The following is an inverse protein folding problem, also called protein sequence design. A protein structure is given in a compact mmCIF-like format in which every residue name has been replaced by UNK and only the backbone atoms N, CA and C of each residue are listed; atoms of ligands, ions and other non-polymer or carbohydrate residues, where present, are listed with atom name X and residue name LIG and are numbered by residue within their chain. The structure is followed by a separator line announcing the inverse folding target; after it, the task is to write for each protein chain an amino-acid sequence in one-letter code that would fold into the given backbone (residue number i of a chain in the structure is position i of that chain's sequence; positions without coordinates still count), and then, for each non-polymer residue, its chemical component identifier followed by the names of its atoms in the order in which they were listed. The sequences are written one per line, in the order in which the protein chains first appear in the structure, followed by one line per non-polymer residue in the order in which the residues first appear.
data_IF_552595026148
#
_entry.id   IF_552595026148
#
_cell.length_a   1.000
_cell.length_b   1.000
_cell.length_c   1.000
_cell.angle_alpha   90.00
_cell.angle_beta   90.00
_cell.angle_gamma   90.00
#
_symmetry.space_group_name_H-M   'P 1'
#
loop_
_entity.id
_entity.type
_entity.pdbx_description
1 polymer ?
#
# COMPACT_ATOMS: atom_id res chain seq x y z
N UNK A 1 0.64 27.44 51.86
CA UNK A 1 1.10 27.25 50.27
C UNK A 1 0.47 25.81 49.82
N UNK A 2 -0.46 25.58 49.69
CA UNK A 2 -1.08 24.50 48.52
C UNK A 2 -1.55 24.78 47.10
N UNK A 3 -0.70 24.03 46.37
CA UNK A 3 -0.86 24.11 44.98
C UNK A 3 -2.08 23.71 44.52
N UNK A 4 -3.32 24.10 44.27
CA UNK A 4 -4.79 23.33 43.67
C UNK A 4 -4.38 22.82 41.98
N UNK A 5 -4.17 21.57 42.42
CA UNK A 5 -4.51 20.05 41.45
C UNK A 5 -5.38 20.83 39.93
N UNK A 6 -4.70 20.84 38.84
CA UNK A 6 -5.53 21.13 37.42
C UNK A 6 -6.11 19.45 37.06
N UNK A 7 -7.42 19.73 37.51
CA UNK A 7 -7.99 18.94 36.92
C UNK A 7 -8.02 19.09 35.16
N UNK A 8 -7.19 17.58 34.50
CA UNK A 8 -7.49 17.76 33.08
C UNK A 8 -8.49 17.08 32.66
N UNK A 9 -9.51 18.04 32.15
CA UNK A 9 -10.60 17.97 31.50
C UNK A 9 -10.28 16.78 29.91
N UNK A 10 -10.66 15.60 30.24
CA UNK A 10 -10.49 15.11 29.00
C UNK A 10 -11.39 15.57 28.14
N UNK A 11 -10.75 15.92 27.44
CA UNK A 11 -11.25 16.65 25.42
C UNK A 11 -10.81 15.24 24.77
N UNK A 12 -12.26 14.43 24.93
CA UNK A 12 -11.93 13.60 23.69
C UNK A 12 -11.77 14.46 22.48
N UNK A 13 -10.95 14.89 22.00
CA UNK A 13 -11.02 15.23 20.12
C UNK A 13 -11.71 14.18 19.46
N UNK A 14 -12.85 14.29 18.87
CA UNK A 14 -13.49 13.74 17.62
C UNK A 14 -12.50 13.49 16.69
N UNK A 15 -11.93 12.61 16.18
CA UNK A 15 -11.01 12.51 15.08
C UNK A 15 -11.85 12.09 14.03
N UNK A 16 -12.49 13.61 13.01
CA UNK A 16 -12.98 14.00 11.95
C UNK A 16 -11.84 13.52 10.89
N UNK A 17 -11.48 12.28 10.75
CA UNK A 17 -10.88 11.88 9.09
C UNK A 17 -11.76 12.48 8.34
N UNK A 18 -10.38 13.27 7.43
CA UNK A 18 -10.87 13.37 5.77
C UNK A 18 -11.91 12.38 5.05
N UNK A 19 -12.75 12.73 5.11
CA UNK A 19 -14.07 11.75 4.20
C UNK A 19 -13.63 12.18 2.66
N UNK A 20 -14.29 11.08 1.72
CA UNK A 20 -14.39 11.15 0.36
C UNK A 20 -14.93 12.12 0.03
N UNK A 21 -15.94 12.83 0.63
CA UNK A 21 -16.44 13.86 0.18
C UNK A 21 -16.00 15.70 0.80
N UNK A 22 -14.85 15.53 1.82
CA UNK A 22 -14.55 16.26 1.70
C UNK A 22 -12.44 16.17 0.63
N UNK A 23 -12.51 15.67 -0.08
CA UNK A 23 -11.62 15.73 -1.43
C UNK A 23 -11.81 16.81 -2.26
N UNK A 24 -10.56 17.28 -2.09
CA UNK A 24 -10.76 18.54 -4.07
C UNK A 24 -11.18 18.12 -5.00
N UNK A 25 -11.10 16.93 -5.11
CA UNK A 25 -11.94 15.75 -6.38
C UNK A 25 -13.25 15.75 -6.27
N UNK A 26 -13.78 15.97 -4.87
CA UNK A 26 -15.07 15.55 -4.73
C UNK A 26 -16.17 16.56 -5.13
N UNK A 27 -17.15 16.32 -6.50
CA UNK A 27 -17.83 17.45 -7.33
C UNK A 27 -16.90 18.04 -8.24
N UNK A 28 -15.93 18.33 -8.38
CA UNK A 28 -15.04 19.10 -9.04
C UNK A 28 -15.39 18.88 -10.84
N UNK A 29 -16.20 19.82 -11.25
CA UNK A 29 -16.62 20.13 -12.55
C UNK A 29 -15.82 21.14 -13.43
N UNK A 30 -15.03 21.94 -12.95
CA UNK A 30 -14.20 22.67 -13.99
C UNK A 30 -12.82 22.36 -14.05
N UNK A 31 -12.43 22.33 -15.49
CA UNK A 31 -11.12 21.42 -16.11
C UNK A 31 -9.88 22.63 -15.58
N UNK A 32 -10.40 24.55 -14.86
CA UNK A 32 -9.64 25.17 -14.79
C UNK A 32 -9.49 25.25 -13.36
N UNK A 33 -10.17 24.40 -12.16
CA UNK A 33 -10.24 24.08 -10.78
C UNK A 33 -9.12 22.96 -11.17
N UNK A 34 -8.91 21.84 -11.46
CA UNK A 34 -8.59 20.46 -11.56
C UNK A 34 -6.94 21.56 -12.11
N UNK A 35 -6.27 22.17 -13.40
CA UNK A 35 -5.38 22.66 -12.97
C UNK A 35 -4.75 23.16 -12.05
N UNK A 36 -5.99 24.41 -11.37
CA UNK A 36 -5.35 24.66 -10.25
C UNK A 36 -5.08 23.70 -9.01
N UNK A 37 -5.81 23.19 -8.80
CA UNK A 37 -5.07 21.88 -8.03
C UNK A 37 -3.82 21.26 -7.92
N UNK A 38 -3.65 21.08 -9.75
CA UNK A 38 -2.49 20.04 -9.57
C UNK A 38 -1.61 20.99 -10.31
N UNK A 39 -1.84 22.18 -9.65
CA UNK A 39 -0.26 23.31 -9.87
C UNK A 39 0.15 23.19 -11.55
N UNK A 40 -0.65 23.64 -12.13
CA UNK A 40 -0.39 23.54 -13.40
C UNK A 40 -1.44 24.10 -14.29
N UNK A 41 -0.74 25.03 -15.79
CA UNK A 41 -1.53 25.54 -16.15
C UNK A 41 -2.73 24.48 -17.22
N UNK A 42 -3.64 25.37 -17.53
CA UNK A 42 -4.57 24.69 -18.79
C UNK A 42 -4.17 24.15 -19.79
N UNK A 43 -3.26 24.55 -20.23
CA UNK A 43 -2.21 24.60 -21.36
C UNK A 43 -1.71 23.01 -21.14
N UNK A 44 -1.03 22.88 -20.46
CA UNK A 44 0.04 21.70 -19.82
C UNK A 44 -1.23 21.04 -19.35
N UNK A 45 -2.36 21.05 -18.59
CA UNK A 45 -3.48 20.10 -17.96
C UNK A 45 -3.67 19.18 -19.53
N UNK A 46 -4.01 19.91 -20.70
CA UNK A 46 -4.19 19.21 -21.78
C UNK A 46 -3.23 18.52 -22.75
N UNK A 47 -2.21 18.73 -22.46
CA UNK A 47 -1.03 18.28 -22.72
C UNK A 47 -0.70 16.96 -22.25
N UNK A 48 -0.72 16.93 -21.29
CA UNK A 48 -0.17 15.57 -20.47
C UNK A 48 -1.73 14.66 -20.59
N UNK A 49 -3.05 15.44 -20.46
CA UNK A 49 -4.25 14.22 -20.68
C UNK A 49 -4.10 13.74 -22.07
N UNK A 50 -3.65 14.29 -23.42
CA UNK A 50 -3.68 14.06 -24.42
C UNK A 50 -2.07 13.36 -25.19
N UNK A 51 -1.19 13.67 -24.36
CA UNK A 51 0.15 12.93 -24.58
C UNK A 51 0.44 12.06 -24.96
N UNK A 52 0.86 11.70 -26.20
CA UNK A 52 1.16 9.72 -26.40
C UNK A 52 2.40 9.00 -25.78
N UNK A 53 3.38 9.77 -25.59
CA UNK A 53 4.84 9.37 -24.65
C UNK A 53 4.72 10.09 -23.59
N UNK A 54 3.98 9.94 -22.77
CA UNK A 54 4.62 10.17 -21.06
C UNK A 54 5.39 9.30 -20.53
N UNK A 55 5.47 8.37 -21.06
CA UNK A 55 5.70 6.90 -19.63
C UNK A 55 7.79 6.38 -20.89
N UNK A 56 8.31 5.70 -19.98
CA UNK A 56 9.20 5.52 -19.80
C UNK A 56 9.31 3.60 -19.48
N UNK A 57 9.32 2.88 -20.92
CA UNK A 57 8.77 1.30 -20.56
C UNK A 57 9.82 0.61 -20.49
N UNK A 58 10.29 -0.66 -19.33
CA UNK A 58 11.24 -1.73 -18.68
C UNK A 58 10.99 -2.37 -17.80
N UNK A 59 11.75 -3.46 -18.53
CA UNK A 59 11.32 -4.29 -17.59
C UNK A 59 12.09 -4.84 -16.40
N UNK A 60 11.17 -5.20 -15.23
CA UNK A 60 12.84 -5.34 -14.05
C UNK A 60 12.36 -6.78 -13.72
N UNK A 61 13.40 -7.47 -13.13
CA UNK A 61 13.30 -8.91 -12.71
C UNK A 61 12.43 -9.04 -10.97
N UNK A 62 11.86 -9.94 -11.19
CA UNK A 62 10.40 -10.30 -9.99
C UNK A 62 12.03 -11.21 -9.35
N UNK A 63 11.32 -11.33 -8.54
CA UNK A 63 12.38 -12.07 -7.40
C UNK A 63 12.21 -13.69 -7.60
N UNK A 64 11.45 -14.28 -8.12
CA UNK A 64 11.10 -15.55 -8.76
C UNK A 64 11.67 -15.62 -10.36
N UNK A 65 12.28 -14.61 -10.92
CA UNK A 65 13.28 -14.79 -12.13
C UNK A 65 12.21 -14.50 -13.20
N UNK A 66 10.83 -14.24 -12.92
CA UNK A 66 10.26 -13.73 -14.18
C UNK A 66 10.46 -11.98 -14.29
N UNK A 67 9.92 -11.33 -15.27
CA UNK A 67 9.86 -10.28 -15.51
C UNK A 67 8.66 -9.33 -15.09
N UNK A 68 8.60 -8.08 -14.85
CA UNK A 68 7.45 -7.02 -14.51
C UNK A 68 7.84 -6.15 -15.56
N UNK A 69 7.05 -5.46 -16.56
CA UNK A 69 6.72 -4.67 -16.89
C UNK A 69 6.75 -3.60 -15.95
N UNK A 70 7.79 -1.86 -15.85
CA UNK A 70 7.80 -1.03 -15.29
C UNK A 70 7.44 -0.32 -16.28
N UNK A 71 5.93 0.86 -16.27
CA UNK A 71 5.80 2.10 -16.70
C UNK A 71 6.16 3.40 -16.23
N UNK A 72 7.26 3.74 -16.70
CA UNK A 72 7.86 4.88 -15.45
C UNK A 72 7.45 6.28 -15.78
N UNK A 73 6.82 7.18 -15.14
CA UNK A 73 6.60 8.37 -15.70
C UNK A 73 7.13 9.50 -16.06
N UNK A 74 6.96 10.09 -17.15
CA UNK A 74 8.28 11.48 -17.18
C UNK A 74 8.10 12.48 -15.98
N UNK A 75 9.17 13.10 -16.17
CA UNK A 75 9.19 13.94 -14.57
C UNK A 75 8.06 14.87 -14.56
N UNK A 76 7.54 15.67 -15.24
CA UNK A 76 6.45 16.47 -15.63
C UNK A 76 4.98 16.01 -15.11
N UNK A 77 5.04 14.62 -15.93
CA UNK A 77 4.00 14.02 -15.26
C UNK A 77 3.81 13.36 -13.88
N UNK A 78 4.82 12.85 -13.59
CA UNK A 78 5.12 12.33 -12.36
C UNK A 78 5.09 13.09 -11.25
N UNK A 79 5.32 14.74 -11.46
CA UNK A 79 5.06 15.55 -10.36
C UNK A 79 3.54 15.66 -10.20
N UNK A 80 2.73 15.63 -11.39
CA UNK A 80 1.30 15.85 -11.52
C UNK A 80 0.44 14.84 -10.49
N UNK A 81 0.68 13.29 -10.81
CA UNK A 81 0.62 12.18 -10.15
C UNK A 81 1.08 12.24 -9.01
N UNK A 82 1.87 12.51 -8.62
CA UNK A 82 2.39 12.67 -7.27
C UNK A 82 1.28 13.92 -6.48
N UNK A 83 0.91 14.60 -6.80
CA UNK A 83 -0.20 16.07 -6.38
C UNK A 83 -1.15 14.87 -6.55
N UNK A 84 -1.61 14.32 -7.37
CA UNK A 84 -3.01 13.42 -7.31
C UNK A 84 -2.59 12.66 -5.77
N UNK A 85 -2.05 11.90 -5.70
CA UNK A 85 -1.76 10.78 -4.84
C UNK A 85 -1.93 11.39 -3.76
N UNK A 86 -0.83 12.53 -3.41
CA UNK A 86 -1.12 13.30 -2.06
C UNK A 86 -2.35 13.93 -1.62
N UNK A 87 -3.01 14.45 -2.89
CA UNK A 87 -4.80 14.93 -2.03
C UNK A 87 -5.52 13.43 -2.32
N UNK A 88 -5.49 12.48 -2.50
CA UNK A 88 -6.30 10.87 -2.39
C UNK A 88 -5.98 10.79 -1.26
N UNK A 89 -5.04 10.39 -0.56
CA UNK A 89 -4.03 10.00 0.09
C UNK A 89 -4.62 10.89 1.51
N UNK A 90 -5.28 11.83 1.30
CA UNK A 90 -5.80 12.26 2.95
C UNK A 90 -7.02 11.84 3.01
N UNK A 91 -7.85 11.10 2.16
CA UNK A 91 -8.99 10.24 2.48
C UNK A 91 -8.54 9.35 3.66
N UNK A 92 -9.76 9.17 4.76
CA UNK A 92 -9.37 8.41 5.86
C UNK A 92 -9.00 6.59 5.56
N UNK A 93 -7.90 6.19 5.44
CA UNK A 93 -7.84 5.24 4.99
C UNK A 93 -8.35 3.91 6.23
N UNK A 94 -9.35 2.95 5.74
CA UNK A 94 -10.21 1.76 6.72
C UNK A 94 -8.70 1.28 7.64
N UNK A 95 -8.67 0.55 8.77
CA UNK A 95 -7.54 0.06 9.56
C UNK A 95 -6.89 -1.09 8.91
N UNK A 96 -7.60 -1.85 8.37
CA UNK A 96 -6.68 -3.20 7.36
C UNK A 96 -5.76 -2.28 6.23
N UNK A 97 -5.84 -1.30 5.93
CA UNK A 97 -4.81 -1.36 4.85
C UNK A 97 -3.44 -0.71 4.97
N UNK A 98 -2.69 -1.05 4.93
CA UNK A 98 -1.48 -0.51 5.37
C UNK A 98 -0.09 -0.29 4.78
N UNK A 99 -0.73 -0.12 3.12
CA UNK A 99 -0.22 0.24 2.02
C UNK A 99 -0.92 0.80 1.21
N UNK A 100 -1.07 1.57 0.57
CA UNK A 100 -0.09 2.39 0.34
C UNK A 100 -0.34 3.90 1.96
N UNK A 101 -0.69 3.69 2.74
CA UNK A 101 -0.89 4.55 3.63
C UNK A 101 0.36 5.22 4.28
N UNK A 102 0.18 6.53 4.52
CA UNK A 102 1.29 7.23 5.69
C UNK A 102 1.71 7.20 7.04
N UNK A 103 2.12 6.65 7.50
CA UNK A 103 2.38 6.47 9.14
C UNK A 103 2.08 5.01 9.41
N UNK A 104 1.74 4.08 8.31
CA UNK A 104 1.62 2.80 8.36
C UNK A 104 2.96 2.04 8.24
N UNK A 105 3.40 1.09 8.00
CA UNK A 105 4.71 -0.19 8.01
C UNK A 105 4.39 -1.81 7.65
N UNK A 106 5.12 -2.11 7.41
CA UNK A 106 4.99 -3.05 7.05
C UNK A 106 5.25 -3.87 8.39
N UNK A 107 5.92 -3.26 9.30
CA UNK A 107 5.89 -4.11 10.81
C UNK A 107 4.50 -4.05 11.07
N UNK A 108 3.78 -2.83 11.33
CA UNK A 108 2.18 -2.85 11.85
C UNK A 108 1.25 -4.37 11.19
N UNK A 109 1.82 -3.88 9.66
CA UNK A 109 1.07 -4.98 9.19
C UNK A 109 0.85 -6.79 9.82
N UNK A 110 2.48 -6.99 9.71
CA UNK A 110 2.45 -8.29 10.39
C UNK A 110 2.07 -8.30 11.77
N UNK A 111 2.07 -7.33 12.76
CA UNK A 111 1.46 -6.97 13.98
C UNK A 111 0.09 -7.67 14.43
N UNK A 112 -0.48 -6.98 12.75
CA UNK A 112 -1.92 -7.75 13.09
C UNK A 112 -1.79 -8.97 13.60
N UNK A 113 -0.95 -9.79 13.39
CA UNK A 113 -1.46 -11.61 13.27
C UNK A 113 -0.73 -11.83 13.99
N UNK A 114 0.01 -10.90 15.04
CA UNK A 114 0.83 -11.52 16.28
C UNK A 114 -0.37 -12.65 17.13
N UNK A 115 0.09 -13.85 17.66
CA UNK A 115 -0.81 -14.50 18.33
C UNK A 115 -1.72 -15.29 17.84
N UNK A 116 -2.05 -15.14 16.49
CA UNK A 116 -3.17 -15.76 15.62
C UNK A 116 -2.17 -17.58 15.35
N UNK A 117 -3.48 -18.68 15.23
CA UNK A 117 -3.27 -20.32 15.53
C UNK A 117 -3.02 -20.18 13.59
N UNK A 118 -4.10 -19.86 13.27
CA UNK A 118 -3.68 -19.94 11.41
C UNK A 118 -3.85 -18.57 11.11
N UNK A 119 -2.45 -18.72 9.67
CA UNK A 119 -2.92 -17.79 9.11
C UNK A 119 -2.60 -17.81 7.25
N UNK A 120 -3.15 -17.55 6.22
CA UNK A 120 -3.83 -17.49 5.38
C UNK A 120 -3.06 -16.55 4.56
N UNK A 121 -2.40 -16.34 3.83
CA UNK A 121 -1.76 -15.70 2.78
C UNK A 121 -1.99 -15.60 1.28
N UNK A 122 -2.20 -14.31 0.95
CA UNK A 122 -2.79 -14.77 -0.74
C UNK A 122 -2.25 -13.05 -1.01
N UNK A 123 -1.25 -13.32 -2.53
CA UNK A 123 -1.01 -12.06 -3.69
C UNK A 123 -1.84 -12.01 -4.84
N UNK A 124 -2.47 -10.82 -4.71
CA UNK A 124 -3.42 -10.24 -5.79
C UNK A 124 -2.35 -10.62 -7.65
N UNK A 125 -2.66 -11.39 -7.98
CA UNK A 125 -1.83 -11.54 -9.23
C UNK A 125 -2.04 -10.01 -10.52
N UNK A 126 -0.69 -9.28 -10.80
CA UNK A 126 -0.81 -7.99 -11.79
C UNK A 126 -1.92 -7.18 -11.25
N UNK A 127 -1.71 -6.64 -10.14
CA UNK A 127 -3.14 -5.74 -9.58
C UNK A 127 -2.87 -4.49 -10.29
N UNK A 128 -1.85 -3.87 -10.49
CA UNK A 128 -2.16 -2.51 -11.39
C UNK A 128 -2.99 -2.85 -12.87
N UNK A 129 -1.69 -4.09 -13.64
CA UNK A 129 -2.47 -4.23 -14.88
C UNK A 129 -3.88 -4.42 -14.62
N UNK A 130 -4.50 -5.19 -13.73
CA UNK A 130 -5.89 -5.63 -13.88
C UNK A 130 -6.69 -4.37 -12.58
N UNK A 131 -6.20 -3.01 -12.71
CA UNK A 131 -6.88 -2.09 -12.43
C UNK A 131 -7.58 -1.33 -13.75
N UNK A 132 -8.49 -1.33 -14.05
CA UNK A 132 -8.93 -0.68 -15.04
C UNK A 132 -8.42 0.87 -15.75
N UNK A 133 -8.95 1.72 -16.56
CA UNK A 133 -8.79 3.07 -17.04
C UNK A 133 -10.59 3.09 -16.33
N UNK A 134 -12.00 1.81 -17.08
CA UNK A 134 -12.97 1.78 -17.10
C UNK A 134 -13.37 2.37 -15.02
N UNK A 135 -12.92 1.50 -14.70
CA UNK A 135 -12.54 1.82 -13.01
C UNK A 135 -12.55 3.22 -12.90
N UNK A 136 -11.46 3.96 -12.88
CA UNK A 136 -10.63 4.59 -12.57
C UNK A 136 -11.72 5.53 -13.00
N UNK A 137 -12.27 5.65 -13.88
CA UNK A 137 -13.27 6.70 -14.47
C UNK A 137 -14.67 6.26 -14.06
N UNK A 138 -14.92 5.43 -13.33
CA UNK A 138 -16.11 5.14 -12.90
C UNK A 138 -15.67 5.62 -11.35
N UNK A 139 -14.70 5.63 -10.68
CA UNK A 139 -14.26 5.99 -9.66
C UNK A 139 -14.33 7.64 -9.18
N UNK A 140 -13.92 8.34 -10.35
CA UNK A 140 -13.85 9.55 -10.62
C UNK A 140 -14.96 10.26 -10.68
N UNK A 141 -16.47 9.61 -11.39
CA UNK A 141 -17.33 9.91 -12.41
C UNK A 141 -18.27 9.70 -11.18
N UNK A 142 -18.29 9.06 -10.18
CA UNK A 142 -19.34 8.10 -9.41
C UNK A 142 -18.88 8.10 -8.01
N UNK A 143 -17.51 7.74 -7.69
CA UNK A 143 -17.41 8.17 -6.04
C UNK A 143 -17.45 9.61 -5.72
N UNK A 144 -16.37 10.34 -6.65
CA UNK A 144 -16.13 11.89 -6.50
C UNK A 144 -16.83 12.47 -7.20
N UNK A 145 -18.09 12.09 -8.12
CA UNK A 145 -19.04 13.05 -8.71
C UNK A 145 -18.45 13.95 -9.17
N UNK A 146 -17.17 14.19 -10.12
CA UNK A 146 -16.44 14.77 -11.10
C UNK A 146 -17.50 15.05 -12.27
N UNK A 147 -17.26 16.16 -13.09
CA UNK A 147 -18.03 15.82 -14.69
C UNK A 147 -17.30 14.94 -15.55
N UNK A 148 -18.13 14.70 -16.31
CA UNK A 148 -17.44 13.66 -17.14
C UNK A 148 -16.17 14.10 -17.90
N UNK A 149 -16.04 15.01 -18.68
CA UNK A 149 -14.43 15.50 -19.46
C UNK A 149 -13.52 15.81 -17.93
N UNK A 150 -13.56 15.77 -16.54
CA UNK A 150 -12.53 16.06 -15.63
C UNK A 150 -12.14 14.64 -15.41
N UNK A 151 -13.31 13.60 -15.60
CA UNK A 151 -13.49 12.00 -15.08
C UNK A 151 -12.16 12.27 -16.33
N UNK A 152 -12.30 12.11 -17.23
CA UNK A 152 -11.67 11.52 -18.84
C UNK A 152 -10.15 12.23 -18.69
N UNK A 153 -10.07 12.99 -18.04
CA UNK A 153 -8.54 13.81 -18.39
C UNK A 153 -8.16 12.83 -17.10
N UNK A 154 -8.54 13.21 -15.84
CA UNK A 154 -8.04 12.35 -14.56
C UNK A 154 -7.40 10.94 -15.12
N UNK A 155 -8.50 10.20 -15.66
CA UNK A 155 -8.17 8.85 -16.29
C UNK A 155 -6.53 9.08 -16.96
N UNK A 156 -6.94 9.65 -18.32
CA UNK A 156 -5.83 9.90 -19.19
C UNK A 156 -4.13 10.60 -18.46
N UNK A 157 -4.10 10.82 -17.68
CA UNK A 157 -3.27 11.55 -16.84
C UNK A 157 -2.29 10.27 -15.93
N UNK A 158 -3.58 9.74 -15.61
CA UNK A 158 -3.28 8.17 -14.31
C UNK A 158 -3.09 6.95 -14.92
N UNK A 159 -3.50 6.64 -15.75
CA UNK A 159 -3.69 5.53 -16.54
C UNK A 159 -2.16 5.64 -18.08
N UNK A 160 -2.03 4.33 -18.34
CA UNK A 160 -1.30 3.39 -19.43
C UNK A 160 -1.62 2.64 -20.30
N UNK A 161 -1.89 2.40 -21.10
CA UNK A 161 -2.57 0.89 -22.17
C UNK A 161 -3.99 0.77 -21.41
N UNK A 162 -4.77 1.36 -20.87
CA UNK A 162 -6.21 1.55 -20.35
C UNK A 162 -6.12 0.30 -18.84
N UNK A 163 -4.80 0.57 -18.57
CA UNK A 163 -4.79 -0.01 -16.50
C UNK A 163 -4.00 1.12 -16.06
N UNK A 164 -4.19 1.08 -14.92
CA UNK A 164 -2.77 2.12 -14.03
C UNK A 164 -1.81 1.62 -13.88
N UNK A 165 -0.50 2.35 -14.70
CA UNK A 165 0.62 1.98 -14.36
C UNK A 165 1.63 1.57 -12.89
N UNK A 166 2.39 0.00 -13.87
CA UNK A 166 3.74 0.39 -12.61
C UNK A 166 4.55 1.39 -12.22
N UNK A 167 4.81 1.97 -11.15
CA UNK A 167 5.80 3.04 -11.23
C UNK A 167 5.36 4.29 -11.44
N UNK A 168 4.06 4.70 -11.66
CA UNK A 168 2.98 5.91 -10.78
C UNK A 168 3.44 5.99 -9.41
N UNK A 169 3.60 7.25 -8.94
CA UNK A 169 3.14 7.54 -7.69
C UNK A 169 1.47 7.52 -7.29
N UNK A 170 0.47 7.82 -8.36
CA UNK A 170 -1.09 8.02 -7.63
C UNK A 170 -1.05 6.68 -7.63
N UNK A 171 -0.72 4.90 -8.89
CA UNK A 171 -1.38 4.00 -8.98
C UNK A 171 -1.81 3.32 -7.65
N UNK A 172 -1.06 3.49 -6.46
CA UNK A 172 -1.36 2.68 -5.56
C UNK A 172 -2.44 2.81 -4.66
N UNK A 173 -3.06 4.54 -3.99
CA UNK A 173 -3.74 4.67 -3.65
C UNK A 173 -5.02 4.76 -4.49
N UNK A 174 -4.87 4.98 -5.85
CA UNK A 174 -5.89 4.33 -6.67
C UNK A 174 -6.58 3.50 -6.92
N UNK A 175 -5.41 2.03 -6.87
CA UNK A 175 -5.86 0.69 -6.98
C UNK A 175 -6.54 0.56 -5.16
N UNK A 176 -6.56 1.10 -4.94
CA UNK A 176 -7.44 1.05 -3.44
C UNK A 176 -8.50 1.53 -3.40
N UNK A 177 -8.72 2.71 -3.52
CA UNK A 177 -10.26 4.22 -3.77
C UNK A 177 -11.15 3.43 -4.72
N UNK A 178 -10.08 3.17 -6.08
CA UNK A 178 -11.26 2.63 -7.07
C UNK A 178 -11.83 1.27 -6.87
N UNK A 179 -11.28 0.40 -6.11
CA UNK A 179 -11.70 -0.93 -5.62
C UNK A 179 -12.11 -1.23 -4.17
N UNK A 180 -12.50 0.10 -3.69
CA UNK A 180 -12.64 0.19 -1.80
C UNK A 180 -13.87 -0.43 -1.86
N UNK A 181 -15.14 -0.74 -2.78
CA UNK A 181 -16.56 -1.66 -2.86
C UNK A 181 -15.92 -3.17 -2.69
N UNK A 182 -14.67 -3.49 -3.36
CA UNK A 182 -14.35 -4.95 -3.54
C UNK A 182 -13.94 -5.06 -2.07
N UNK A 183 -12.62 -3.97 -1.86
CA UNK A 183 -12.41 -4.51 -0.09
C UNK A 183 -13.13 -4.62 1.16
N UNK A 184 -14.30 -3.55 0.69
CA UNK A 184 -15.20 -3.46 2.08
C UNK A 184 -15.99 -4.93 1.83
N UNK A 185 -16.72 -5.73 0.72
CA UNK A 185 -16.61 -6.86 1.30
C UNK A 185 -16.00 -8.01 1.37
N UNK A 186 -15.13 -7.97 1.21
CA UNK A 186 -13.62 -8.71 1.91
C UNK A 186 -13.47 -8.74 3.57
N UNK A 187 -13.13 -7.58 3.59
CA UNK A 187 -13.26 -7.12 5.08
C UNK A 187 -14.92 -8.02 5.95
N UNK A 188 -15.84 -7.51 5.14
CA UNK A 188 -17.27 -8.20 5.72
C UNK A 188 -17.04 -9.65 5.98
N UNK A 189 -16.58 -10.13 4.78
CA UNK A 189 -16.76 -11.69 5.18
C UNK A 189 -15.56 -12.17 6.08
N UNK A 190 -14.43 -11.57 5.88
CA UNK A 190 -13.37 -11.65 7.11
C UNK A 190 -14.13 -11.51 8.50
N UNK A 191 -14.95 -10.21 8.78
CA UNK A 191 -15.25 -10.08 10.05
C UNK A 191 -16.63 -11.24 10.49
N UNK A 192 -17.21 -11.47 9.57
CA UNK A 192 -18.58 -12.88 9.76
C UNK A 192 -17.64 -14.42 10.12
N UNK A 193 -16.26 -14.60 9.70
CA UNK A 193 -15.87 -15.62 10.21
C UNK A 193 -14.92 -15.76 11.25
N UNK A 194 -14.93 -13.97 12.38
CA UNK A 194 -14.28 -14.01 13.23
C UNK A 194 -12.58 -13.71 12.71
N UNK A 195 -12.21 -13.47 11.46
CA UNK A 195 -11.18 -13.43 11.14
C UNK A 195 -10.44 -12.07 11.09
N UNK A 196 -9.47 -11.86 10.94
CA UNK A 196 -8.91 -10.61 10.69
C UNK A 196 -7.75 -10.81 9.53
N UNK A 197 -7.77 -9.28 9.18
CA UNK A 197 -7.17 -9.07 7.93
C UNK A 197 -6.69 -8.03 8.23
N UNK A 198 -5.27 -7.82 7.23
CA UNK A 198 -4.64 -6.95 6.77
C UNK A 198 -3.92 -6.98 5.33
N UNK A 199 -3.92 -5.64 4.58
CA UNK A 199 -3.91 -5.57 3.27
C UNK A 199 -2.29 -4.38 3.16
N UNK A 200 -0.86 -5.28 2.08
CA UNK A 200 0.18 -4.26 2.01
C UNK A 200 0.04 -4.42 0.71
N UNK A 201 -0.44 -3.21 -0.18
CA UNK A 201 -0.45 -3.21 -1.61
C UNK A 201 -1.13 -4.57 -2.19
N UNK A 202 -0.15 -5.48 -2.63
CA UNK A 202 -0.95 -6.79 -3.56
C UNK A 202 -0.99 -7.68 -2.39
N UNK A 203 -0.31 -8.00 -1.39
CA UNK A 203 -0.19 -8.91 -0.32
C UNK A 203 -1.94 -8.86 0.45
N UNK A 204 -2.77 -9.54 0.67
CA UNK A 204 -3.27 -10.07 2.32
C UNK A 204 -2.86 -10.81 2.69
N UNK A 205 -3.32 -10.52 3.87
CA UNK A 205 -3.03 -11.59 5.53
C UNK A 205 -4.36 -11.76 5.85
N UNK A 206 -4.56 -12.63 5.60
CA UNK A 206 -5.83 -13.76 6.94
C UNK A 206 -5.48 -14.46 8.13
N UNK A 207 -6.04 -13.95 9.44
CA UNK A 207 -5.51 -14.48 10.58
C UNK A 207 -6.24 -14.98 11.65
N UNK A 208 -6.61 -16.21 12.37
CA UNK A 208 -7.49 -16.15 13.29
C UNK A 208 -6.96 -17.35 14.12
N UNK A 209 -8.22 -17.84 15.16
CA UNK A 209 -7.81 -19.07 15.48
C UNK A 209 -8.04 -20.40 14.66
N UNK A 210 -8.76 -20.46 13.10
CA UNK A 210 -9.21 -20.91 12.70
C UNK A 210 -9.24 -19.98 11.21
N UNK A 211 -8.50 -20.24 10.04
CA UNK A 211 -9.31 -20.02 8.81
C UNK A 211 -10.13 -20.64 7.68
N UNK A 212 -11.15 -20.34 7.59
CA UNK A 212 -12.04 -21.31 7.49
C UNK A 212 -12.01 -21.72 5.77
N UNK A 213 -11.55 -22.79 4.79
CA UNK A 213 -11.46 -22.65 3.62
C UNK A 213 -12.33 -22.10 2.49
N UNK A 214 -13.87 -21.91 3.12
CA UNK A 214 -15.08 -21.39 2.90
C UNK A 214 -14.83 -19.69 2.94
N UNK A 215 -14.20 -19.22 3.99
CA UNK A 215 -13.75 -17.55 4.14
C UNK A 215 -12.91 -17.17 2.81
N UNK A 216 -11.92 -18.18 2.42
CA UNK A 216 -10.40 -17.85 1.40
C UNK A 216 -11.73 -18.35 0.60
N UNK A 217 -12.27 -18.95 -0.06
CA UNK A 217 -13.05 -18.85 -1.19
C UNK A 217 -14.26 -17.66 -1.68
N UNK A 218 -14.99 -17.27 -0.96
CA UNK A 218 -15.44 -16.19 -0.66
C UNK A 218 -14.53 -15.15 -1.00
N UNK A 219 -13.33 -15.15 -0.40
CA UNK A 219 -12.59 -13.79 -0.68
C UNK A 219 -11.73 -13.53 -2.16
N UNK A 220 -11.52 -15.34 -2.77
CA UNK A 220 -11.47 -15.51 -4.37
C UNK A 220 -12.60 -14.91 -5.00
N UNK A 221 -13.70 -15.55 -5.09
CA UNK A 221 -14.77 -14.73 -5.50
C UNK A 221 -15.23 -13.86 -5.36
N UNK A 222 -14.91 -12.77 -4.32
CA UNK A 222 -15.38 -11.55 -4.11
C UNK A 222 -14.03 -10.69 -5.08
N UNK A 223 -12.78 -11.11 -5.08
CA UNK A 223 -11.79 -10.62 -6.20
C UNK A 223 -12.31 -11.28 -7.74
N UNK A 224 -12.58 -11.99 -8.11
CA UNK A 224 -12.93 -12.57 -9.42
C UNK A 224 -14.07 -11.55 -9.92
N UNK A 225 -15.35 -11.15 -9.09
CA UNK A 225 -16.29 -10.73 -9.29
C UNK A 225 -15.99 -8.97 -9.60
N UNK A 226 -14.78 -8.74 -9.22
CA UNK A 226 -14.33 -7.09 -9.45
C UNK A 226 -12.82 -7.68 -10.71
N UNK A 227 -12.68 -8.28 -11.10
CA UNK A 227 -11.69 -8.66 -12.12
C UNK A 227 -10.45 -8.81 -11.74
N UNK A 228 -10.02 -8.88 -10.38
CA UNK A 228 -8.51 -9.85 -9.77
C UNK A 228 -8.56 -11.32 -9.97
N UNK A 229 -7.33 -12.11 -9.92
CA UNK A 229 -7.44 -13.45 -9.19
C UNK A 229 -5.78 -12.92 -8.37
N UNK A 230 -5.89 -14.14 -7.47
CA UNK A 230 -5.03 -14.83 -6.76
C UNK A 230 -4.04 -15.77 -7.52
N UNK A 231 -2.79 -14.99 -7.07
CA UNK A 231 -1.82 -15.78 -7.62
C UNK A 231 -1.40 -16.95 -6.84
N UNK A 232 -1.66 -18.17 -7.60
CA UNK A 232 -1.90 -19.94 -7.47
C UNK A 232 -0.79 -20.07 -6.38
N UNK A 233 0.45 -19.80 -6.99
CA UNK A 233 2.07 -20.05 -6.54
C UNK A 233 2.67 -19.48 -5.14
N UNK A 234 1.92 -18.21 -5.02
CA UNK A 234 2.49 -16.94 -3.52
C UNK A 234 1.01 -17.82 -2.53
N UNK A 235 0.15 -18.43 -2.52
CA UNK A 235 -1.15 -18.45 -1.74
C UNK A 235 -0.33 -19.75 -0.78
N UNK A 236 -0.37 -19.27 0.56
CA UNK A 236 0.04 -20.17 1.43
C UNK A 236 -0.63 -20.05 2.91
N UNK A 237 -0.98 -21.09 3.19
CA UNK A 237 -1.67 -21.29 4.38
C UNK A 237 -0.95 -21.99 5.93
N UNK A 238 -0.37 -21.44 6.66
CA UNK A 238 0.34 -21.94 8.35
C UNK A 238 -0.93 -22.49 9.06
N UNK A 239 -0.76 -23.43 10.18
CA UNK A 239 -1.28 -23.16 10.88
C UNK A 239 -0.12 -23.52 12.60
N UNK A 240 -0.20 -22.86 13.45
CA UNK A 240 1.33 -23.17 14.81
C UNK A 240 1.91 -22.73 14.27
N UNK A 241 2.45 -22.74 13.38
CA UNK A 241 4.11 -22.68 12.52
C UNK A 241 4.42 -21.15 12.32
N UNK A 242 5.80 -20.83 12.33
CA UNK A 242 6.68 -19.50 11.94
C UNK A 242 6.17 -19.41 10.56
N UNK A 243 5.66 -17.27 10.19
CA UNK A 243 4.90 -17.08 9.31
C UNK A 243 5.68 -15.87 8.88
N UNK A 244 5.73 -15.63 7.71
CA UNK A 244 6.78 -14.89 7.32
C UNK A 244 5.43 -13.83 6.78
N UNK A 245 5.11 -12.65 7.34
CA UNK A 245 4.22 -11.44 6.34
C UNK A 245 5.25 -10.48 6.34
N UNK A 246 4.91 -9.98 4.56
CA UNK A 246 5.88 -8.42 4.36
C UNK A 246 7.37 -8.49 4.77
N UNK A 247 7.67 -9.77 5.44
CA UNK A 247 9.40 -9.65 5.46
C UNK A 247 9.99 -9.92 7.15
N UNK A 248 8.69 -9.79 7.72
CA UNK A 248 8.45 -9.86 9.05
C UNK A 248 8.45 -11.74 9.47
N UNK A 249 8.87 -12.37 10.73
CA UNK A 249 8.20 -13.74 10.79
C UNK A 249 7.80 -13.20 12.07
N UNK A 250 6.45 -14.27 12.36
CA UNK A 250 5.61 -14.02 13.42
C UNK A 250 5.24 -15.12 13.67
N UNK A 251 5.16 -15.60 15.00
CA UNK A 251 5.84 -17.14 15.90
C UNK A 251 5.62 -16.56 16.96
N UNK A 252 4.91 -17.58 17.75
CA UNK A 252 4.81 -18.00 19.11
C UNK A 252 4.65 -16.55 20.04
N UNK A 253 3.87 -15.46 19.45
CA UNK A 253 3.03 -14.69 19.60
C UNK A 253 4.19 -12.83 19.75
N UNK A 254 5.09 -13.32 19.32
CA UNK A 254 6.55 -12.92 18.84
C UNK A 254 6.86 -12.39 17.35
N UNK A 255 7.92 -11.37 17.46
CA UNK A 255 7.96 -10.96 15.68
C UNK A 255 9.38 -10.62 15.93
N UNK A 256 9.95 -11.29 14.59
CA UNK A 256 11.55 -11.40 14.34
C UNK A 256 12.09 -11.20 13.09
N UNK A 257 13.17 -11.04 12.69
CA UNK A 257 13.56 -10.43 11.87
C UNK A 257 14.18 -12.22 10.58
N UNK A 258 13.63 -12.35 9.78
CA UNK A 258 14.13 -13.39 8.96
C UNK A 258 15.86 -13.77 8.81
N UNK A 259 16.15 -15.06 9.47
CA UNK A 259 17.76 -15.25 9.23
C UNK A 259 18.08 -14.48 8.10
N UNK A 260 17.66 -14.53 7.13
CA UNK A 260 18.37 -14.39 5.22
C UNK A 260 19.27 -12.99 6.05
N UNK A 261 17.49 -11.62 6.60
CA UNK A 261 18.15 -10.68 6.50
C UNK A 261 19.31 -10.81 7.65
N UNK A 262 19.36 -11.42 8.61
CA UNK A 262 20.80 -11.36 9.48
C UNK A 262 21.92 -11.83 8.78
N UNK A 263 21.98 -12.61 8.09
CA UNK A 263 23.11 -13.36 7.30
C UNK A 263 23.22 -11.48 6.53
N UNK A 264 22.34 -11.06 6.03
CA UNK A 264 22.75 -10.10 4.95
C UNK A 264 23.64 -8.60 6.02
N UNK A 265 23.23 -8.63 7.13
CA UNK A 265 24.02 -7.55 7.85
C UNK A 265 24.93 -8.37 8.50
N UNK A 266 25.47 -9.35 8.67
CA UNK A 266 27.04 -9.82 8.72
C UNK A 266 27.58 -9.86 7.55
N UNK A 267 27.13 -10.22 6.07
CA UNK A 267 27.99 -10.27 5.11
C UNK A 267 28.24 -8.86 4.83
N UNK A 268 27.67 -7.40 4.84
CA UNK A 268 27.66 -6.17 5.16
C UNK A 268 28.46 -5.28 5.38
N UNK A 269 28.67 -6.20 6.65
CA UNK A 269 29.73 -5.77 8.04
C UNK A 269 31.06 -6.07 7.62
N UNK A 270 30.91 -7.42 6.73
CA UNK A 270 32.87 -7.90 6.46
C UNK A 270 32.74 -7.21 5.28
N UNK A 271 31.87 -6.84 4.07
CA UNK A 271 32.28 -6.25 3.08
C UNK A 271 32.98 -4.82 3.18
N UNK A 272 32.17 -4.26 4.54
CA UNK A 272 32.58 -2.80 4.83
C UNK A 272 33.85 -2.77 5.45
N UNK A 273 34.38 -4.05 5.92
CA UNK A 273 35.72 -4.16 6.93
C UNK A 273 36.49 -4.03 5.89
N UNK A 274 36.55 -4.92 4.56
CA UNK A 274 37.53 -4.99 3.88
C UNK A 274 37.76 -3.87 2.27
N UNK A 275 36.29 -3.24 2.09
CA UNK A 275 36.18 -2.00 1.12
C UNK A 275 37.13 -0.72 1.32
N UNK A 276 37.66 -0.13 0.66
CA UNK A 276 38.55 0.93 0.92
C UNK A 276 37.95 2.20 0.16
N UNK A 277 37.52 2.11 -1.30
CA UNK A 277 36.94 3.17 -1.71
C UNK A 277 35.81 3.99 -0.89
N UNK A 278 36.18 5.24 -0.97
CA UNK A 278 35.08 5.87 -0.22
C UNK A 278 33.23 5.95 -0.18
N UNK A 279 33.42 5.71 -1.52
CA UNK A 279 31.94 5.94 -2.33
C UNK A 279 31.27 4.64 -2.34
N UNK A 280 32.14 3.52 -2.35
CA UNK A 280 31.67 2.33 -1.96
C UNK A 280 31.18 1.69 -0.32
N UNK A 281 32.04 2.64 0.85
CA UNK A 281 31.90 2.52 1.84
C UNK A 281 31.01 3.77 2.12
N UNK A 282 30.79 4.10 1.76
CA UNK A 282 28.95 5.46 1.77
C UNK A 282 28.05 4.20 1.85
N UNK A 283 28.13 3.82 0.42
CA UNK A 283 26.81 2.90 0.32
C UNK A 283 26.61 1.54 1.07
N UNK A 284 27.63 0.84 1.85
CA UNK A 284 27.77 -0.32 2.39
C UNK A 284 27.02 0.33 3.83
N UNK A 285 27.90 1.47 4.36
CA UNK A 285 27.19 1.91 5.63
C UNK A 285 25.50 2.72 5.88
N UNK A 286 25.34 3.12 4.77
CA UNK A 286 23.43 3.26 4.35
C UNK A 286 23.29 2.21 4.37
N UNK A 287 23.37 1.11 3.51
CA UNK A 287 22.52 -0.41 3.43
C UNK A 287 22.90 -0.73 4.84
N UNK A 288 24.59 -0.47 5.92
CA UNK A 288 23.49 -1.24 6.66
C UNK A 288 22.93 -0.75 7.95
N UNK A 289 22.96 0.92 7.83
CA UNK A 289 22.05 1.13 8.75
C UNK A 289 20.36 1.45 8.65
N UNK A 290 20.31 1.08 7.11
CA UNK A 290 19.09 0.90 6.70
C UNK A 290 18.32 -0.82 7.27
N UNK A 291 19.27 -1.78 7.07
CA UNK A 291 18.90 -3.19 7.59
C UNK A 291 19.10 -3.30 9.29
N UNK A 292 19.74 -2.31 10.22
CA UNK A 292 19.83 -2.30 11.56
C UNK A 292 18.21 -1.58 12.05
N UNK A 293 18.35 -0.38 11.44
CA UNK A 293 16.83 -0.09 11.49
C UNK A 293 15.44 -0.38 10.98
N UNK A 294 15.39 -1.59 10.54
CA UNK A 294 14.57 -2.91 10.38
C UNK A 294 14.55 -3.34 11.47
N UNK A 295 15.43 -4.27 11.99
CA UNK A 295 15.87 -5.00 13.29
C UNK A 295 15.10 -4.17 14.16
N UNK A 296 15.83 -2.77 14.39
CA UNK A 296 15.15 -1.72 15.85
C UNK A 296 13.17 -1.67 15.68
N UNK A 297 12.88 -1.50 14.57
CA UNK A 297 11.61 -1.28 14.34
C UNK A 297 10.84 -2.57 14.70
N UNK A 298 11.36 -3.55 14.13
CA UNK A 298 10.26 -5.12 14.60
C UNK A 298 10.75 -4.95 16.38
N UNK A 299 11.78 -4.44 16.73
CA UNK A 299 12.63 -4.98 18.17
C UNK A 299 11.52 -4.37 19.47
N UNK A 300 11.33 -2.76 19.15
CA UNK A 300 10.80 -1.77 19.30
C UNK A 300 8.77 -1.58 19.49
N UNK A 301 8.59 -2.50 18.50
CA UNK A 301 7.11 -2.44 18.24
C UNK A 301 6.59 -2.32 19.62
N UNK A 302 5.38 -1.85 19.37
CA UNK A 302 4.78 -1.85 20.76
C UNK A 302 3.67 -2.94 20.95
N UNK A 303 3.68 -3.63 19.92
CA UNK A 303 3.10 -5.42 19.77
C UNK A 303 3.95 -6.47 20.16
N UNK A 304 5.13 -6.36 19.93
CA UNK A 304 6.36 -6.88 20.83
C UNK A 304 6.22 -7.10 22.16
N UNK A 305 5.89 -8.52 22.85
CA UNK A 305 6.11 -8.87 24.50
C UNK A 305 7.46 -8.43 25.13
N UNK A 306 6.98 -7.66 26.01
CA UNK A 306 7.76 -6.96 26.73
C UNK A 306 8.65 -7.95 27.14
N UNK A 307 10.16 -8.02 26.46
CA UNK A 307 11.53 -9.07 27.01
C UNK A 307 11.06 -9.90 28.58
N UNK A 308 10.86 -10.79 28.10
CA UNK A 308 11.39 -12.16 29.28
C UNK A 308 13.36 -11.96 29.56
#
# INVERSE_FOLDING_TARGET
MRNPRRRKTTDMAVKGGYQERDSPFFRLKSKTKLATFLFIGSQKLKDLSDGRDLYRSFQKLKGNGKTREINAPRDDLKKVQRRIADLLQRIQPPDYLFAPVNGRSYVDNAAVHVGANAVHLLDIEDFFPSCTANKVIWFFKTRMECSADVSVILKNIVTRKGCLPQGSPCSPILAYLCYADMWNEIEEAVRRHHCQISVYADDLTISGKVVPQQLVWEIKATLRKHGHVISAHKERSRFKRPVEITGVVVTNGRMSVPNRQLKRIVETRDKLANEKKPKAVEKLQNELKGRISQVTQIKNHPRQPAHY
#
